data_IF_071627335043
#
_entry.id   IF_071627335043
#
_cell.length_a   1.000
_cell.length_b   1.000
_cell.length_c   1.000
_cell.angle_alpha   90.00
_cell.angle_beta   90.00
_cell.angle_gamma   90.00
#
_symmetry.space_group_name_H-M   'P 1'
#
loop_
_entity.id
_entity.type
_entity.pdbx_description
1 polymer ?
#
# COMPACT_ATOMS: atom_id res chain seq x y z
N UNK A 1 19.89 -7.09 3.55
CA UNK A 1 18.47 -6.62 3.19
C UNK A 1 18.86 -5.40 2.69
N UNK A 2 18.64 -5.30 1.33
CA UNK A 2 18.84 -4.55 0.08
C UNK A 2 17.64 -3.47 0.05
N UNK A 3 16.42 -4.42 0.59
CA UNK A 3 14.97 -3.56 0.14
C UNK A 3 14.41 -3.25 1.52
N UNK A 4 13.77 -2.33 1.36
CA UNK A 4 12.93 -1.05 2.66
C UNK A 4 11.75 -1.01 1.47
N UNK A 5 10.69 -0.32 2.14
CA UNK A 5 9.44 0.22 1.32
C UNK A 5 10.08 1.61 2.65
N UNK A 6 9.53 2.47 0.75
CA UNK A 6 9.17 4.16 1.38
C UNK A 6 7.42 4.18 0.96
N UNK A 7 6.67 4.38 1.96
CA UNK A 7 5.45 4.84 2.35
C UNK A 7 5.44 6.59 2.07
N UNK A 8 4.44 6.64 1.12
CA UNK A 8 3.92 8.24 0.49
C UNK A 8 2.86 8.14 1.18
N UNK A 9 1.91 9.01 1.98
CA UNK A 9 0.75 9.63 1.92
C UNK A 9 0.10 10.12 1.32
N UNK A 10 -1.01 9.44 0.22
CA UNK A 10 -1.44 9.98 -0.86
C UNK A 10 -2.32 10.85 -0.41
N UNK A 11 -2.62 11.53 0.79
CA UNK A 11 -3.02 13.07 0.78
C UNK A 11 -2.33 14.23 0.61
N UNK A 12 -0.65 13.65 1.34
CA UNK A 12 0.21 14.84 1.01
C UNK A 12 1.25 14.10 0.53
N UNK A 13 0.77 13.75 -0.56
CA UNK A 13 2.32 12.76 -1.74
C UNK A 13 2.59 14.09 -2.48
N UNK A 14 2.38 15.47 -2.27
CA UNK A 14 3.60 16.73 -2.85
C UNK A 14 4.37 17.22 -1.57
N UNK A 15 4.17 16.15 -0.90
CA UNK A 15 5.13 16.49 0.59
C UNK A 15 6.35 15.43 0.74
N UNK A 16 7.11 15.40 0.25
CA UNK A 16 7.95 14.36 0.42
C UNK A 16 8.77 13.69 2.17
N UNK A 17 8.40 15.15 2.54
CA UNK A 17 8.75 15.33 4.20
C UNK A 17 8.12 14.30 5.31
N UNK A 18 6.71 14.08 4.58
CA UNK A 18 5.86 12.74 4.94
C UNK A 18 6.06 11.74 5.03
N UNK A 19 6.98 11.39 3.58
CA UNK A 19 7.16 9.85 3.50
C UNK A 19 8.30 9.35 4.61
N UNK A 20 8.06 8.43 4.55
CA UNK A 20 8.53 7.45 5.80
C UNK A 20 9.35 5.77 5.52
N UNK A 21 10.48 5.49 5.81
CA UNK A 21 11.03 4.24 5.76
C UNK A 21 10.64 3.05 6.62
N UNK A 22 10.07 1.74 6.05
CA UNK A 22 9.65 0.76 6.75
C UNK A 22 10.29 -0.28 6.12
N UNK A 23 10.30 -0.79 7.61
CA UNK A 23 11.07 -1.90 7.28
C UNK A 23 12.36 -1.97 6.36
N UNK A 24 12.95 -3.49 6.52
CA UNK A 24 14.16 -4.03 6.19
C UNK A 24 14.03 -5.10 5.59
N UNK A 25 14.09 -5.69 4.14
CA UNK A 25 14.25 -6.89 3.78
C UNK A 25 15.36 -7.39 2.55
N UNK A 26 15.56 -8.86 2.62
CA UNK A 26 16.45 -9.35 2.04
C UNK A 26 16.22 -9.25 0.48
N UNK A 27 14.97 -10.04 0.21
CA UNK A 27 14.71 -9.85 -0.93
C UNK A 27 13.27 -8.74 -1.29
N UNK A 28 13.28 -9.13 -2.51
CA UNK A 28 12.02 -8.03 -3.36
C UNK A 28 10.70 -9.06 -2.91
N UNK A 29 10.70 -9.88 -3.07
CA UNK A 29 9.70 -10.76 -2.75
C UNK A 29 8.80 -10.49 -1.14
N UNK A 30 9.90 -10.32 -0.46
CA UNK A 30 9.63 -10.14 1.04
C UNK A 30 8.97 -8.77 1.31
N UNK A 31 9.80 -7.64 0.93
CA UNK A 31 9.07 -6.62 0.63
C UNK A 31 8.14 -5.92 -0.25
N UNK A 32 8.04 -6.67 -1.33
CA UNK A 32 6.30 -6.80 -1.57
C UNK A 32 5.24 -7.68 -0.95
N UNK A 33 5.98 -8.50 0.05
CA UNK A 33 4.64 -8.85 0.52
C UNK A 33 4.54 -7.81 1.73
N UNK A 34 5.37 -7.53 2.42
CA UNK A 34 5.21 -6.27 3.30
C UNK A 34 4.26 -5.24 3.04
N UNK A 35 4.68 -4.69 1.58
CA UNK A 35 3.91 -3.50 1.05
C UNK A 35 2.52 -4.00 0.59
N UNK A 36 2.31 -5.43 0.26
CA UNK A 36 0.77 -5.57 0.21
C UNK A 36 -0.09 -5.19 1.52
N UNK A 37 0.81 -6.17 2.60
CA UNK A 37 0.32 -5.91 4.04
C UNK A 37 -0.01 -4.38 4.38
N UNK A 38 0.61 -3.45 4.19
CA UNK A 38 0.33 -2.20 4.36
C UNK A 38 -0.98 -1.86 3.75
N UNK A 39 -1.16 -2.04 2.04
CA UNK A 39 -1.90 -1.45 1.40
C UNK A 39 -3.15 -2.43 1.95
N UNK A 40 -3.44 -3.91 2.43
CA UNK A 40 -4.84 -4.14 2.99
C UNK A 40 -5.20 -3.72 4.47
N UNK A 41 -4.03 -3.25 5.38
CA UNK A 41 -4.83 -3.05 6.29
C UNK A 41 -5.10 -1.16 6.30
N UNK A 42 -4.09 -0.63 5.39
CA UNK A 42 -4.95 1.00 5.11
C UNK A 42 -6.50 0.70 4.60
N UNK A 43 -6.54 -0.45 3.36
CA UNK A 43 -8.05 -0.39 3.23
C UNK A 43 -9.44 -1.10 3.91
N UNK A 44 -8.62 -2.06 4.99
CA UNK A 44 -9.02 -2.69 6.11
C UNK A 44 -9.85 -1.20 7.20
N UNK A 45 -8.64 -0.08 7.41
CA UNK A 45 -8.88 0.96 8.85
C UNK A 45 -10.22 1.52 7.97
N UNK A 46 -9.57 2.03 6.58
CA UNK A 46 -11.16 3.05 6.10
C UNK A 46 -12.83 1.62 5.39
N UNK A 47 -12.64 0.81 5.81
CA UNK A 47 -14.01 0.46 5.67
C UNK A 47 -15.23 1.12 6.21
N UNK A 48 -16.30 1.05 5.69
CA UNK A 48 -16.89 1.11 6.50
C UNK A 48 -18.29 0.29 6.37
N UNK A 49 -18.94 0.31 7.14
CA UNK A 49 -20.71 -0.75 7.23
C UNK A 49 -21.71 -0.12 5.58
N UNK A 50 -21.80 -0.74 5.17
CA UNK A 50 -22.71 -0.73 3.49
C UNK A 50 -21.67 -0.21 2.74
N UNK A 51 -20.36 0.36 2.49
CA UNK A 51 -19.87 1.26 1.65
C UNK A 51 -19.51 -0.08 0.25
N UNK A 52 -19.57 0.63 -0.93
CA UNK A 52 -18.84 -0.83 -1.32
C UNK A 52 -17.25 -0.48 -2.24
N UNK A 53 -16.83 -0.56 -2.95
CA UNK A 53 -15.71 -0.61 -3.34
C UNK A 53 -15.42 0.19 -3.75
N UNK A 54 -16.22 0.52 -4.92
CA UNK A 54 -15.71 2.29 -5.10
C UNK A 54 -15.39 3.80 -4.27
N UNK A 55 -16.49 3.23 -2.95
CA UNK A 55 -15.36 4.25 -2.50
C UNK A 55 -14.43 4.26 -1.29
N UNK A 56 -14.47 2.76 -0.84
CA UNK A 56 -13.31 2.25 -0.43
C UNK A 56 -12.03 2.44 -1.55
N UNK A 57 -12.21 2.30 -2.71
CA UNK A 57 -10.56 2.61 -3.27
C UNK A 57 -10.68 4.02 -3.59
N UNK A 58 -11.82 5.29 -3.21
CA UNK A 58 -11.42 6.59 -3.70
C UNK A 58 -10.95 7.34 -2.28
N UNK A 59 -11.38 6.44 -0.99
CA UNK A 59 -10.60 6.99 0.05
C UNK A 59 -9.36 6.42 0.44
N UNK A 60 -9.25 5.42 -0.29
CA UNK A 60 -7.47 4.92 -0.14
C UNK A 60 -6.62 5.95 -0.92
N UNK A 61 -7.67 5.84 -2.14
CA UNK A 61 -6.07 7.00 -2.99
C UNK A 61 -6.07 8.38 -2.81
N UNK A 62 -7.36 8.51 -1.33
CA UNK A 62 -6.92 9.96 -0.82
C UNK A 62 -6.11 10.12 0.34
N UNK A 63 -5.93 9.12 1.30
CA UNK A 63 -5.88 8.80 2.41
C UNK A 63 -4.88 7.53 2.80
N UNK A 64 -4.62 6.51 2.12
CA UNK A 64 -3.97 5.61 2.16
C UNK A 64 -2.67 5.55 2.03
N UNK A 65 -1.80 4.64 2.45
CA UNK A 65 -0.51 4.94 2.65
C UNK A 65 0.18 3.52 1.19
N UNK A 66 0.91 4.78 0.05
CA UNK A 66 1.11 4.39 -0.82
C UNK A 66 2.38 3.34 -0.92
N UNK A 67 2.93 2.42 -0.17
CA UNK A 67 4.37 1.38 0.03
C UNK A 67 4.96 1.77 -1.62
N UNK A 68 6.22 2.15 -1.57
CA UNK A 68 7.24 1.79 -3.13
C UNK A 68 8.35 1.15 -2.51
N UNK A 69 8.87 0.09 -3.04
CA UNK A 69 10.01 -0.88 -2.86
C UNK A 69 11.30 -0.33 -3.18
N UNK A 70 12.30 0.02 -2.05
CA UNK A 70 13.48 0.77 -2.78
C UNK A 70 14.42 0.14 -2.42
N UNK A 71 15.45 0.07 -3.78
CA UNK A 71 16.55 -1.40 -3.50
C UNK A 71 17.66 -0.11 -2.86
N UNK A 72 18.34 -0.43 -1.81
CA UNK A 72 19.14 0.49 -1.08
C UNK A 72 20.38 0.60 -1.46
N UNK A 73 20.89 -0.58 -2.04
CA UNK A 73 22.39 -0.11 -2.65
C UNK A 73 22.16 0.81 -4.44
N UNK A 74 21.07 0.57 -5.53
CA UNK A 74 21.19 1.55 -6.04
C UNK A 74 20.09 2.20 -6.06
N UNK A 75 19.36 2.52 -5.17
CA UNK A 75 18.50 3.26 -5.26
C UNK A 75 17.25 3.35 -5.89
N UNK A 76 17.17 2.09 -6.57
CA UNK A 76 16.23 1.57 -7.37
C UNK A 76 14.58 1.76 -7.42
N UNK A 77 13.95 2.04 -7.73
CA UNK A 77 12.49 2.19 -7.28
C UNK A 77 11.65 0.18 -8.42
N UNK A 78 11.07 -0.52 -7.29
CA UNK A 78 10.70 -1.82 -8.31
C UNK A 78 8.93 -1.19 -8.90
N UNK A 79 8.98 -2.36 -9.52
CA UNK A 79 7.35 -2.16 -10.26
C UNK A 79 6.26 -2.67 -9.46
N UNK A 80 6.64 -2.86 -8.02
CA UNK A 80 4.85 -3.18 -7.17
C UNK A 80 4.19 -1.89 -7.55
N UNK A 81 3.15 -1.85 -7.48
CA UNK A 81 2.22 -0.52 -7.44
C UNK A 81 0.76 -0.99 -6.43
N UNK A 82 1.17 -0.26 -5.51
CA UNK A 82 -0.09 -0.26 -4.14
C UNK A 82 -1.33 0.24 -4.90
N UNK A 83 -1.53 0.86 -6.10
CA UNK A 83 -2.70 1.64 -6.40
C UNK A 83 -3.40 0.07 -6.86
N UNK A 84 -2.37 -0.08 -8.23
CA UNK A 84 -3.04 -1.85 -8.81
C UNK A 84 -2.97 -2.54 -7.95
N UNK A 85 -2.67 -3.30 -6.63
CA UNK A 85 -2.81 -4.15 -5.80
C UNK A 85 -3.83 -3.48 -5.11
N UNK A 86 -4.19 -2.60 -4.52
CA UNK A 86 -5.40 -1.96 -4.23
C UNK A 86 -6.89 -2.20 -4.40
N UNK A 87 -6.66 -2.21 -5.67
CA UNK A 87 -8.08 -2.51 -7.12
C UNK A 87 -8.34 -3.96 -6.17
N UNK A 88 -7.23 -5.21 -6.58
CA UNK A 88 -7.51 -6.55 -6.38
C UNK A 88 -7.85 -7.17 -4.99
N UNK A 89 -7.44 -6.28 -4.08
CA UNK A 89 -7.93 -6.30 -2.38
C UNK A 89 -9.03 -5.80 -2.14
N UNK A 90 -9.40 -5.03 -2.30
CA UNK A 90 -10.65 -4.21 -2.28
C UNK A 90 -11.64 -5.31 -2.43
N UNK A 91 -11.28 -5.58 -3.75
CA UNK A 91 -12.76 -6.92 -4.09
C UNK A 91 -12.53 -8.01 -2.89
N UNK A 92 -11.30 -8.56 -3.20
CA UNK A 92 -11.02 -10.05 -2.46
C UNK A 92 -11.63 -9.44 -0.95
N UNK A 93 -11.51 -8.43 -0.08
CA UNK A 93 -11.65 -8.35 1.23
C UNK A 93 -13.13 -7.84 1.31
N UNK A 94 -13.81 -7.55 0.56
CA UNK A 94 -15.53 -7.01 0.56
C UNK A 94 -16.32 -8.15 0.05
N UNK A 95 -15.49 -9.18 -0.65
CA UNK A 95 -16.23 -10.59 -0.61
C UNK A 95 -16.08 -11.34 0.51
N UNK A 96 -15.44 -10.99 1.10
CA UNK A 96 -14.94 -12.02 2.29
C UNK A 96 -15.96 -11.64 3.71
N UNK A 97 -16.43 -10.59 3.61
CA UNK A 97 -17.27 -9.86 4.18
C UNK A 97 -18.97 -10.12 4.29
N UNK A 98 -19.42 -11.19 2.85
CA UNK A 98 -20.63 -11.42 2.70
C UNK A 98 -20.69 -13.48 3.10
N UNK A 99 -20.27 -13.89 4.37
CA UNK A 99 -19.88 -14.65 4.55
C UNK A 99 -20.96 -14.81 6.25
#
# INVERSE_FOLDING_TARGET
>A
MPYHLRIYDNYHYMDESEAYNKGHYDTYKEAEQAARRVVEESLRGMMEPGAGEQKLLSKYKMFGDDPVIVDKESGQVGDFSAWTYANEAAKRILKKKVK
#
